data_IF_575620740382
#
_entry.id   IF_575620740382
#
_cell.length_a   1.000
_cell.length_b   1.000
_cell.length_c   1.000
_cell.angle_alpha   90.00
_cell.angle_beta   90.00
_cell.angle_gamma   90.00
#
_symmetry.space_group_name_H-M   'P 1'
#
loop_
_entity.id
_entity.type
_entity.pdbx_description
1 polymer ?
#
# COMPACT_ATOMS: atom_id res chain seq x y z
N UNK A 1 55.17 -73.38 -28.64
CA UNK A 1 53.76 -72.29 -28.21
C UNK A 1 53.86 -71.40 -26.95
N UNK A 2 54.90 -70.72 -26.63
CA UNK A 2 54.94 -69.59 -26.53
C UNK A 2 54.01 -68.36 -25.73
N UNK A 3 55.01 -68.31 -25.13
CA UNK A 3 54.36 -67.27 -23.08
C UNK A 3 55.03 -65.92 -24.18
N UNK A 4 53.42 -65.00 -24.06
CA UNK A 4 53.37 -64.10 -24.52
C UNK A 4 53.69 -62.65 -22.98
N UNK A 5 55.13 -62.12 -22.14
CA UNK A 5 54.91 -61.43 -22.15
C UNK A 5 54.42 -60.05 -22.01
N UNK A 6 53.35 -59.38 -21.05
CA UNK A 6 52.98 -58.12 -20.95
C UNK A 6 54.21 -57.01 -20.58
N UNK A 7 54.76 -56.16 -21.43
CA UNK A 7 55.58 -55.12 -21.10
C UNK A 7 54.49 -53.90 -20.35
N UNK A 8 54.88 -53.64 -19.21
CA UNK A 8 54.62 -52.35 -18.63
C UNK A 8 54.84 -51.18 -19.12
N UNK A 9 54.61 -50.11 -20.05
CA UNK A 9 55.49 -49.07 -20.15
C UNK A 9 55.51 -48.48 -18.98
N UNK A 10 56.89 -48.12 -18.42
CA UNK A 10 56.84 -47.18 -17.11
C UNK A 10 56.74 -45.36 -18.39
N UNK A 11 55.36 -45.36 -17.80
CA UNK A 11 55.18 -43.89 -18.11
C UNK A 11 56.10 -42.51 -17.06
N UNK A 12 57.34 -41.96 -17.29
CA UNK A 12 58.03 -40.89 -16.32
C UNK A 12 56.98 -39.42 -16.11
N UNK A 13 56.77 -39.47 -14.96
CA UNK A 13 55.94 -38.26 -14.76
C UNK A 13 57.09 -37.82 -14.13
N UNK A 14 57.23 -36.69 -14.98
CA UNK A 14 58.29 -35.88 -14.75
C UNK A 14 57.67 -34.70 -13.79
N UNK A 15 58.32 -34.81 -12.45
CA UNK A 15 58.30 -33.83 -11.55
C UNK A 15 59.06 -32.33 -12.09
N UNK A 16 57.38 -31.77 -12.53
CA UNK A 16 57.48 -30.19 -12.49
C UNK A 16 57.84 -29.59 -11.34
N UNK A 17 59.04 -28.56 -10.39
CA UNK A 17 59.01 -28.49 -9.57
C UNK A 17 58.10 -26.89 -10.00
N UNK A 18 56.95 -26.90 -9.13
CA UNK A 18 55.94 -25.45 -9.22
C UNK A 18 56.60 -24.89 -8.34
N UNK A 19 56.26 -23.52 -8.86
CA UNK A 19 57.21 -22.21 -8.51
C UNK A 19 56.15 -22.09 -6.57
N UNK A 20 57.45 -22.57 -5.52
CA UNK A 20 57.36 -22.12 -4.82
C UNK A 20 57.18 -20.70 -3.92
N UNK A 21 55.73 -20.75 -3.74
CA UNK A 21 54.73 -19.63 -3.21
C UNK A 21 55.71 -19.33 -2.35
N UNK A 22 56.58 -18.06 -2.33
CA UNK A 22 57.01 -17.18 -1.37
C UNK A 22 55.85 -17.18 -0.30
N UNK A 23 56.10 -17.43 1.40
CA UNK A 23 55.12 -16.88 2.83
C UNK A 23 54.74 -17.44 3.12
N UNK A 24 54.02 -18.84 2.98
CA UNK A 24 53.10 -19.46 3.86
C UNK A 24 53.96 -20.24 4.93
N UNK A 25 54.53 -19.50 5.85
CA UNK A 25 55.18 -20.28 7.16
C UNK A 25 54.55 -19.89 8.61
N UNK A 26 53.28 -18.92 8.34
CA UNK A 26 52.52 -19.31 9.70
C UNK A 26 51.42 -20.21 10.11
N UNK A 27 51.83 -21.39 10.97
CA UNK A 27 51.07 -22.11 11.31
C UNK A 27 49.47 -21.34 11.67
N UNK A 28 48.64 -21.04 11.38
CA UNK A 28 47.58 -20.70 11.77
C UNK A 28 47.51 -21.06 13.43
N UNK A 29 47.21 -20.08 14.53
CA UNK A 29 46.45 -20.94 15.78
C UNK A 29 46.08 -21.58 15.63
N UNK A 30 45.54 -22.92 15.43
CA UNK A 30 44.59 -23.84 15.19
C UNK A 30 43.68 -23.81 16.61
N UNK A 31 44.32 -23.72 17.55
CA UNK A 31 43.61 -23.53 19.24
C UNK A 31 42.16 -22.16 19.13
N UNK A 32 42.97 -21.11 18.81
CA UNK A 32 42.33 -19.89 18.24
C UNK A 32 40.76 -20.09 17.02
N UNK A 33 41.19 -20.49 16.31
CA UNK A 33 40.59 -20.51 15.10
C UNK A 33 38.81 -21.68 15.79
N UNK A 34 40.05 -23.10 16.63
CA UNK A 34 38.77 -23.86 17.01
C UNK A 34 37.87 -22.94 17.57
N UNK A 35 38.30 -22.16 18.77
CA UNK A 35 37.41 -21.45 19.77
C UNK A 35 36.23 -20.80 19.42
N UNK A 36 36.57 -20.17 18.31
CA UNK A 36 35.63 -19.50 17.38
C UNK A 36 34.00 -20.02 16.68
N UNK A 37 34.40 -21.53 16.87
CA UNK A 37 33.32 -22.55 16.29
C UNK A 37 31.85 -22.11 17.05
N UNK A 38 31.66 -21.63 18.18
CA UNK A 38 31.33 -21.28 19.14
C UNK A 38 30.34 -19.83 19.08
N UNK A 39 30.89 -19.12 18.52
CA UNK A 39 30.43 -17.38 17.48
C UNK A 39 29.58 -17.80 16.36
N UNK A 40 30.03 -18.79 15.55
CA UNK A 40 29.51 -19.54 14.04
C UNK A 40 30.43 -18.95 12.86
N UNK A 41 30.03 -19.98 12.03
CA UNK A 41 30.84 -19.77 10.79
C UNK A 41 30.95 -18.64 10.34
N UNK A 42 30.93 -17.58 10.40
CA UNK A 42 30.85 -15.94 9.82
C UNK A 42 31.98 -15.53 10.44
N UNK A 43 32.24 -15.57 11.93
CA UNK A 43 33.22 -15.27 12.88
C UNK A 43 34.38 -16.25 12.21
N UNK A 44 34.55 -17.07 11.96
CA UNK A 44 35.43 -18.29 11.77
C UNK A 44 36.06 -17.60 10.52
N UNK A 45 35.40 -17.12 9.49
CA UNK A 45 35.38 -17.08 7.92
C UNK A 45 36.37 -15.75 8.18
N UNK A 46 35.66 -14.64 9.38
CA UNK A 46 36.34 -13.35 9.25
C UNK A 46 37.50 -13.28 9.71
N UNK A 47 37.67 -14.06 11.12
CA UNK A 47 38.90 -14.39 11.37
C UNK A 47 40.26 -15.03 10.10
N UNK A 48 39.68 -16.29 9.40
CA UNK A 48 40.59 -16.42 8.39
C UNK A 48 40.82 -15.18 7.44
N UNK A 49 40.07 -14.27 7.16
CA UNK A 49 40.04 -13.14 6.03
C UNK A 49 41.11 -12.53 6.93
N UNK A 50 40.93 -11.92 7.78
CA UNK A 50 41.64 -11.07 8.33
C UNK A 50 43.46 -12.12 8.58
N UNK A 51 43.74 -13.38 9.14
CA UNK A 51 44.54 -13.80 8.45
C UNK A 51 45.55 -13.91 7.34
N UNK A 52 44.43 -13.69 6.41
CA UNK A 52 45.36 -13.83 5.11
C UNK A 52 45.27 -13.03 4.22
N UNK A 53 44.85 -11.27 5.05
CA UNK A 53 45.00 -10.30 4.45
C UNK A 53 44.09 -10.00 3.13
N UNK A 54 42.64 -10.94 3.54
CA UNK A 54 41.80 -10.18 2.37
C UNK A 54 40.97 -8.48 2.25
N UNK A 55 40.69 -8.45 1.46
CA UNK A 55 40.23 -6.70 1.44
C UNK A 55 39.54 -6.73 2.64
N UNK A 56 39.52 -5.42 2.90
CA UNK A 56 38.79 -4.36 4.12
C UNK A 56 37.74 -4.71 4.36
N UNK A 57 36.91 -4.70 2.71
CA UNK A 57 35.80 -4.62 2.41
C UNK A 57 35.07 -6.26 2.70
N UNK A 58 35.80 -7.03 2.15
CA UNK A 58 35.45 -8.58 2.73
C UNK A 58 35.45 -9.04 4.15
N UNK A 59 36.16 -8.36 4.88
CA UNK A 59 36.28 -8.46 6.32
C UNK A 59 35.18 -8.01 6.93
N UNK A 60 34.65 -6.58 6.60
CA UNK A 60 33.59 -6.05 6.98
C UNK A 60 32.60 -6.29 6.69
N UNK A 61 32.75 -6.96 5.56
CA UNK A 61 31.04 -7.80 5.26
C UNK A 61 30.67 -8.91 6.02
N UNK A 62 31.98 -9.56 6.32
CA UNK A 62 32.14 -11.05 7.12
C UNK A 62 31.26 -10.57 8.66
N UNK A 63 32.22 -9.72 9.26
CA UNK A 63 31.66 -9.55 10.74
C UNK A 63 30.51 -9.06 10.76
N UNK A 64 29.94 -8.10 9.79
CA UNK A 64 28.20 -7.87 9.52
C UNK A 64 27.70 -9.07 9.45
N UNK A 65 27.60 -10.07 8.42
CA UNK A 65 27.19 -11.13 8.27
C UNK A 65 26.93 -11.80 9.76
N UNK A 66 28.20 -11.93 10.31
CA UNK A 66 28.07 -12.79 12.08
C UNK A 66 26.89 -12.27 12.79
N UNK A 67 26.53 -10.80 12.46
CA UNK A 67 25.59 -10.69 13.80
C UNK A 67 24.40 -10.79 12.90
N UNK A 68 24.07 -10.56 11.75
CA UNK A 68 23.19 -10.82 10.84
C UNK A 68 22.45 -12.52 11.19
N UNK A 69 23.21 -12.90 11.03
CA UNK A 69 22.69 -14.47 10.88
C UNK A 69 22.87 -15.20 12.70
N UNK A 70 23.55 -14.03 13.21
CA UNK A 70 23.22 -15.06 14.69
C UNK A 70 21.13 -14.43 15.95
N UNK A 71 21.03 -15.61 16.19
CA UNK A 71 19.44 -15.59 17.10
C UNK A 71 19.89 -15.37 18.57
N UNK A 72 21.02 -15.52 18.77
CA UNK A 72 21.29 -16.02 20.30
C UNK A 72 21.42 -14.55 20.44
N UNK A 73 20.62 -14.04 21.56
CA UNK A 73 20.81 -12.56 21.54
C UNK A 73 22.22 -11.79 22.87
N UNK A 74 22.33 -12.63 23.68
CA UNK A 74 23.50 -12.38 24.12
C UNK A 74 25.18 -12.50 23.31
N UNK A 75 25.48 -13.51 22.62
CA UNK A 75 26.11 -13.65 21.42
C UNK A 75 25.90 -12.80 20.42
N UNK A 76 24.57 -12.06 20.07
CA UNK A 76 24.50 -10.39 19.18
C UNK A 76 25.50 -9.72 19.40
N UNK A 77 25.00 -9.80 20.60
CA UNK A 77 25.55 -7.85 21.39
C UNK A 77 26.73 -7.98 21.68
N UNK A 78 27.45 -9.73 21.72
CA UNK A 78 28.96 -9.45 21.51
C UNK A 78 29.37 -9.39 20.22
N UNK A 79 29.17 -9.63 19.32
CA UNK A 79 29.49 -9.59 18.21
C UNK A 79 28.82 -8.25 17.56
N UNK A 80 27.84 -7.42 17.78
CA UNK A 80 27.83 -5.70 16.96
C UNK A 80 28.71 -5.11 17.82
N UNK A 81 29.36 -5.27 19.40
CA UNK A 81 30.93 -4.78 20.24
C UNK A 81 31.48 -4.90 19.15
N UNK A 82 32.36 -6.22 19.20
CA UNK A 82 32.95 -6.34 17.87
C UNK A 82 33.37 -5.68 16.13
N UNK A 83 31.69 -5.75 16.19
CA UNK A 83 31.60 -4.67 14.86
C UNK A 83 31.60 -3.19 14.73
N UNK A 84 31.50 -2.74 15.82
CA UNK A 84 31.49 -1.32 16.34
C UNK A 84 33.10 -1.35 16.83
N UNK A 85 34.01 -1.95 17.25
CA UNK A 85 35.14 -1.79 17.52
C UNK A 85 36.05 -1.87 16.56
N UNK A 86 35.95 -2.78 15.16
CA UNK A 86 36.79 -3.36 14.31
C UNK A 86 36.22 -2.61 13.14
N UNK A 87 35.22 -2.28 12.55
CA UNK A 87 34.58 -1.49 11.78
C UNK A 87 35.00 -0.56 10.76
N UNK A 88 34.91 0.88 11.91
CA UNK A 88 35.91 1.98 11.48
C UNK A 88 37.44 1.66 10.65
N UNK A 89 37.71 0.96 11.57
CA UNK A 89 39.43 1.43 11.15
C UNK A 89 39.53 0.04 9.50
N UNK A 90 38.52 -0.70 9.60
CA UNK A 90 38.00 -1.31 7.99
C UNK A 90 37.66 -0.66 7.20
N UNK A 91 36.93 0.34 7.71
CA UNK A 91 36.18 1.35 6.35
C UNK A 91 36.63 1.98 6.20
N UNK A 92 37.94 2.66 7.18
CA UNK A 92 38.77 3.90 6.73
C UNK A 92 39.79 3.04 5.96
N UNK A 93 40.25 1.78 5.35
CA UNK A 93 40.73 1.27 4.48
C UNK A 93 40.07 1.11 3.08
N UNK A 94 38.46 1.53 3.18
CA UNK A 94 38.13 1.15 1.97
C UNK A 94 38.75 1.99 0.56
N UNK A 95 38.84 1.29 -0.50
CA UNK A 95 39.49 2.17 -1.48
C UNK A 95 39.04 3.75 -2.09
N UNK A 96 38.17 3.59 -2.03
CA UNK A 96 36.38 4.60 -2.77
C UNK A 96 36.41 5.29 -1.55
N UNK A 97 35.94 6.48 -1.98
CA UNK A 97 34.92 7.60 -1.11
C UNK A 97 33.60 7.48 -1.79
N UNK A 98 33.44 6.27 -2.23
CA UNK A 98 32.15 6.20 -2.72
C UNK A 98 30.46 6.13 -1.92
N UNK A 99 29.44 6.11 -2.49
CA UNK A 99 27.89 5.64 -1.71
C UNK A 99 28.46 4.31 -0.81
N UNK A 100 29.31 3.74 -0.77
CA UNK A 100 29.00 2.00 -0.31
C UNK A 100 30.09 1.95 1.04
N UNK A 101 30.87 2.83 0.74
CA UNK A 101 31.86 3.54 2.28
C UNK A 101 30.84 4.36 2.93
N UNK A 102 30.22 5.53 2.55
CA UNK A 102 29.43 5.86 3.32
C UNK A 102 28.04 5.14 4.41
N UNK A 103 27.40 4.20 3.67
CA UNK A 103 26.79 2.92 3.74
C UNK A 103 27.35 2.18 5.18
N UNK A 104 28.98 1.64 4.95
CA UNK A 104 29.24 1.05 5.70
C UNK A 104 29.15 1.94 6.88
N UNK A 105 30.24 3.06 6.99
CA UNK A 105 30.03 4.02 7.83
C UNK A 105 28.35 4.19 8.86
N UNK A 106 27.46 4.25 7.99
CA UNK A 106 26.26 4.36 8.89
C UNK A 106 25.75 2.69 9.19
N UNK A 107 26.32 1.79 8.68
CA UNK A 107 26.03 0.80 9.56
C UNK A 107 26.70 0.28 10.89
N UNK A 108 27.80 1.34 11.15
CA UNK A 108 28.62 1.07 12.60
C UNK A 108 28.10 1.76 13.30
N UNK A 109 27.63 3.80 12.87
CA UNK A 109 26.92 4.16 13.75
C UNK A 109 25.79 3.64 14.42
N UNK A 110 24.80 2.10 13.61
CA UNK A 110 23.98 2.00 13.90
C UNK A 110 24.05 0.79 14.84
N UNK A 111 25.24 0.17 14.52
CA UNK A 111 25.48 -0.84 15.65
C UNK A 111 26.24 -0.04 16.84
N UNK A 112 27.01 1.17 17.05
CA UNK A 112 26.37 1.56 18.39
C UNK A 112 25.22 2.24 18.97
N UNK A 113 24.51 2.58 17.86
CA UNK A 113 23.07 2.53 18.78
C UNK A 113 22.54 1.48 19.93
N UNK A 114 22.53 0.33 19.03
CA UNK A 114 22.64 -1.13 19.14
C UNK A 114 22.91 -1.33 20.59
N UNK A 115 24.28 -0.84 20.96
CA UNK A 115 25.00 -1.10 21.62
C UNK A 115 24.38 0.34 23.07
N UNK A 116 23.40 1.12 22.62
CA UNK A 116 22.88 2.23 23.64
C UNK A 116 24.32 2.96 23.90
N UNK A 117 25.38 3.28 23.05
CA UNK A 117 26.21 4.03 22.65
C UNK A 117 25.84 5.39 22.41
N UNK A 118 24.64 6.35 22.31
CA UNK A 118 23.82 7.17 21.97
C UNK A 118 24.82 8.28 21.34
N UNK A 119 25.72 8.74 22.17
CA UNK A 119 26.63 10.00 22.12
C UNK A 119 27.56 9.77 21.03
N UNK A 120 28.26 8.03 21.01
CA UNK A 120 29.29 7.81 19.80
C UNK A 120 28.73 7.53 18.75
N UNK A 121 27.53 7.14 18.77
CA UNK A 121 26.92 7.09 17.27
C UNK A 121 26.36 8.27 16.79
N UNK A 122 26.02 9.28 17.79
CA UNK A 122 25.62 10.80 17.08
C UNK A 122 26.82 11.32 16.67
N UNK A 123 28.21 11.06 17.29
CA UNK A 123 29.21 11.87 17.11
C UNK A 123 29.89 11.45 15.89
N UNK A 124 29.75 9.90 15.35
CA UNK A 124 30.10 9.11 14.17
C UNK A 124 29.19 9.25 12.66
N UNK A 125 27.89 9.60 13.25
CA UNK A 125 26.57 10.11 12.31
C UNK A 125 27.18 11.21 11.63
N UNK A 126 27.78 11.95 12.60
CA UNK A 126 28.08 13.98 12.21
C UNK A 126 29.23 14.11 11.39
N UNK A 127 30.14 12.84 11.57
CA UNK A 127 31.83 13.11 11.03
C UNK A 127 31.43 12.40 9.61
N UNK A 128 30.25 11.81 9.14
CA UNK A 128 29.95 11.59 7.69
C UNK A 128 29.40 12.83 6.66
N UNK A 129 30.85 12.70 5.54
CA UNK A 129 30.08 13.86 4.54
C UNK A 129 29.11 13.39 3.78
N UNK A 130 27.99 13.88 3.99
CA UNK A 130 27.33 13.91 2.70
C UNK A 130 26.80 14.99 1.93
N UNK A 131 27.37 15.94 1.94
CA UNK A 131 27.41 16.84 1.01
C UNK A 131 28.23 16.85 -0.20
N UNK A 132 28.94 15.84 -0.89
CA UNK A 132 29.48 15.08 -1.73
C UNK A 132 28.51 14.46 -2.61
N UNK A 133 27.13 13.94 -2.45
CA UNK A 133 26.39 12.99 -2.94
C UNK A 133 25.03 13.54 -3.09
N UNK A 134 25.08 15.05 -3.70
CA UNK A 134 23.92 15.53 -4.12
C UNK A 134 23.73 14.93 -5.47
N UNK A 135 25.09 14.72 -6.53
CA UNK A 135 24.89 14.67 -8.03
C UNK A 135 24.23 13.55 -8.47
N UNK A 136 23.32 12.71 -7.64
CA UNK A 136 22.52 11.84 -7.66
C UNK A 136 21.29 11.34 -7.13
N UNK A 137 20.43 11.98 -7.63
CA UNK A 137 18.89 12.59 -7.13
C UNK A 137 18.29 10.72 -7.10
N UNK A 138 18.56 9.86 -7.50
CA UNK A 138 17.98 8.98 -7.62
C UNK A 138 18.16 7.87 -6.39
N UNK A 139 19.20 7.80 -5.70
CA UNK A 139 19.46 7.19 -4.38
C UNK A 139 19.62 7.79 -3.17
N UNK A 140 18.54 7.52 -2.97
CA UNK A 140 18.52 8.56 -1.39
C UNK A 140 18.75 8.05 -0.35
N UNK A 141 19.94 7.04 -0.31
CA UNK A 141 20.42 6.80 1.36
C UNK A 141 20.23 7.79 2.39
N UNK A 142 19.96 9.17 2.17
CA UNK A 142 20.01 10.44 2.98
C UNK A 142 18.89 10.17 3.77
N UNK A 143 17.64 9.33 3.67
CA UNK A 143 17.01 8.77 4.73
C UNK A 143 17.15 8.11 5.32
N UNK A 144 18.42 7.59 5.68
CA UNK A 144 18.85 6.28 6.64
C UNK A 144 19.56 6.83 7.56
N UNK A 145 20.09 7.94 7.14
CA UNK A 145 20.87 8.60 7.94
C UNK A 145 20.21 9.89 8.82
N UNK A 146 19.41 10.13 8.30
CA UNK A 146 18.07 11.34 9.43
C UNK A 146 17.07 10.12 9.83
N UNK A 147 17.15 9.01 9.97
CA UNK A 147 16.18 7.61 10.16
C UNK A 147 17.19 7.17 11.55
N UNK A 148 18.48 7.36 11.15
CA UNK A 148 19.19 7.11 12.13
C UNK A 148 19.38 8.39 13.51
N UNK A 149 19.72 9.53 13.14
CA UNK A 149 19.78 10.34 13.82
C UNK A 149 18.13 10.21 14.60
N UNK A 150 17.17 10.28 14.06
CA UNK A 150 15.87 10.18 14.53
C UNK A 150 15.91 9.14 16.05
N UNK A 151 16.24 7.98 15.67
CA UNK A 151 15.92 6.50 16.54
C UNK A 151 17.49 7.16 17.75
N UNK A 152 18.18 7.30 17.04
CA UNK A 152 19.70 7.78 17.77
C UNK A 152 18.91 8.95 19.21
N UNK A 153 18.25 9.88 18.48
CA UNK A 153 17.19 11.02 19.96
C UNK A 153 16.42 10.28 20.34
N UNK A 154 16.00 9.19 20.23
CA UNK A 154 15.05 8.66 20.69
C UNK A 154 15.72 7.47 21.75
N UNK A 155 16.92 7.62 21.60
CA UNK A 155 17.40 6.29 22.28
C UNK A 155 17.03 4.94 21.90
N UNK A 156 16.66 4.70 20.77
CA UNK A 156 15.95 3.02 20.57
C UNK A 156 17.17 2.70 20.15
N UNK A 157 17.80 1.05 21.02
CA UNK A 157 18.53 0.85 21.05
C UNK A 157 18.13 -1.00 20.10
N UNK A 158 16.93 -0.79 19.71
CA UNK A 158 16.22 -1.96 19.30
C UNK A 158 16.99 -2.31 18.38
N UNK A 159 17.12 -3.79 18.17
CA UNK A 159 17.46 -4.92 17.21
C UNK A 159 17.34 -3.85 15.10
N UNK A 160 15.58 -3.44 15.49
CA UNK A 160 15.10 -3.13 14.72
C UNK A 160 14.26 -1.40 14.91
N UNK A 161 15.28 -0.09 14.94
CA UNK A 161 14.75 1.09 15.30
C UNK A 161 13.34 1.35 14.23
N UNK A 162 12.69 1.61 15.24
CA UNK A 162 11.25 1.56 14.23
C UNK A 162 11.40 2.87 12.99
N UNK A 163 12.22 3.74 12.93
CA UNK A 163 12.29 4.80 12.25
C UNK A 163 12.89 4.27 11.03
N UNK A 164 13.92 3.56 11.19
CA UNK A 164 14.91 2.84 10.39
C UNK A 164 14.08 1.89 8.98
N UNK A 165 13.06 1.23 9.59
CA UNK A 165 12.16 0.53 8.98
C UNK A 165 11.29 0.77 7.91
N UNK A 166 11.23 0.17 6.47
CA UNK A 166 10.04 0.42 5.44
C UNK A 166 8.83 0.32 6.44
N UNK A 167 7.82 1.50 6.11
CA UNK A 167 6.48 1.37 6.77
C UNK A 167 5.56 0.61 7.05
N UNK A 168 5.79 -0.87 5.64
CA UNK A 168 4.92 -2.08 5.77
C UNK A 168 5.68 -2.81 7.17
N UNK A 169 6.90 -2.88 7.86
CA UNK A 169 7.21 -3.35 8.86
C UNK A 169 7.25 -2.63 9.83
N UNK A 170 7.27 -1.56 9.94
CA UNK A 170 6.58 -0.80 11.57
C UNK A 170 5.53 -1.25 12.08
N UNK A 171 4.50 -1.48 11.27
CA UNK A 171 3.29 -1.65 11.44
C UNK A 171 3.15 -3.59 12.43
N UNK A 172 4.08 -4.53 11.60
CA UNK A 172 4.03 -5.26 12.17
C UNK A 172 5.11 -5.70 13.90
N UNK A 173 6.06 -4.45 13.85
CA UNK A 173 6.74 -4.62 14.89
C UNK A 173 6.07 -3.79 15.93
N UNK A 174 5.51 -2.46 15.44
CA UNK A 174 4.56 -2.03 16.88
C UNK A 174 3.37 -2.77 17.06
N UNK A 175 2.69 -3.35 16.38
CA UNK A 175 1.49 -4.10 16.72
C UNK A 175 2.01 -5.49 17.60
N UNK A 176 3.21 -5.92 17.66
CA UNK A 176 4.04 -7.01 17.94
C UNK A 176 3.56 -8.16 16.96
N UNK A 177 3.17 -8.08 15.96
CA UNK A 177 2.26 -8.87 14.96
C UNK A 177 3.67 -9.90 14.13
N UNK A 178 4.95 -9.01 13.96
CA UNK A 178 5.97 -9.63 14.15
C UNK A 178 6.40 -10.71 14.67
N UNK A 179 6.31 -12.00 14.94
CA UNK A 179 6.69 -12.72 15.23
C UNK A 179 7.87 -13.99 14.73
N UNK A 180 9.02 -13.38 14.69
CA UNK A 180 10.19 -13.84 13.77
C UNK A 180 11.25 -14.27 13.87
N UNK A 181 11.70 -15.34 14.42
CA UNK A 181 13.52 -15.27 14.89
C UNK A 181 14.36 -14.31 14.77
N UNK A 182 14.13 -13.57 15.36
CA UNK A 182 14.81 -12.19 15.18
C UNK A 182 15.34 -11.10 16.59
N UNK A 183 14.71 -12.07 17.56
CA UNK A 183 14.81 -11.60 19.13
C UNK A 183 13.63 -10.32 19.22
N UNK A 184 13.73 -10.42 20.28
CA UNK A 184 12.45 -9.59 20.90
C UNK A 184 12.68 -7.73 20.96
N UNK A 185 11.57 -6.69 20.96
CA UNK A 185 11.55 -6.17 20.87
C UNK A 185 11.99 -5.13 22.02
N UNK A 186 13.16 -4.27 22.65
CA UNK A 186 13.84 -3.57 23.15
C UNK A 186 12.28 -2.78 23.94
N UNK A 187 12.31 -2.36 25.51
CA UNK A 187 11.37 -1.61 25.93
C UNK A 187 11.48 0.16 24.67
N UNK A 188 12.93 0.20 24.68
CA UNK A 188 12.91 1.75 23.93
C UNK A 188 12.73 1.77 22.18
N UNK A 189 12.20 0.47 21.88
CA UNK A 189 11.19 0.18 20.55
C UNK A 189 9.95 0.10 20.61
N UNK A 190 9.48 -0.05 21.99
CA UNK A 190 7.95 -0.24 22.45
C UNK A 190 7.39 1.13 22.34
N UNK A 191 8.56 1.95 23.04
CA UNK A 191 8.52 3.67 23.13
C UNK A 191 7.83 4.37 22.12
N UNK A 192 9.70 3.87 21.01
CA UNK A 192 9.29 4.61 19.34
C UNK A 192 8.15 4.17 18.77
N UNK A 193 7.31 3.03 19.11
CA UNK A 193 6.26 2.94 18.58
C UNK A 193 4.57 3.43 19.06
N UNK A 194 5.45 4.07 20.51
CA UNK A 194 4.21 4.57 20.77
C UNK A 194 4.20 6.60 20.30
N UNK A 195 5.82 6.33 20.30
CA UNK A 195 5.84 8.15 19.86
C UNK A 195 5.00 8.27 18.72
N UNK A 196 5.63 7.62 17.74
CA UNK A 196 4.93 7.48 15.96
C UNK A 196 4.18 7.24 16.03
N UNK A 197 2.57 6.35 16.77
CA UNK A 197 1.14 5.91 17.12
C UNK A 197 1.05 7.28 17.33
N UNK A 198 1.47 8.19 18.42
CA UNK A 198 0.46 9.15 18.68
C UNK A 198 1.01 10.22 17.57
N UNK A 199 2.35 10.44 17.15
CA UNK A 199 2.12 11.39 16.02
C UNK A 199 1.23 10.94 14.84
N UNK A 200 1.05 9.69 14.52
CA UNK A 200 0.27 9.51 13.07
C UNK A 200 -1.32 9.72 13.09
N UNK A 201 -1.76 9.66 14.83
CA UNK A 201 -3.31 10.22 15.30
C UNK A 201 -2.96 11.79 15.44
N UNK A 202 -1.94 12.42 15.98
CA UNK A 202 -1.76 13.83 15.83
C UNK A 202 -2.00 14.33 14.04
N UNK A 203 -1.14 13.84 13.22
CA UNK A 203 -1.08 14.62 12.12
C UNK A 203 -2.10 13.92 11.22
N UNK A 204 -3.21 12.40 11.28
CA UNK A 204 -4.24 11.95 10.96
C UNK A 204 -5.59 13.35 11.78
N UNK A 205 -5.12 14.00 13.35
CA UNK A 205 -6.34 15.25 13.20
C UNK A 205 -6.54 16.07 12.57
N UNK A 206 -4.69 15.99 12.61
CA UNK A 206 -4.81 17.84 11.86
C UNK A 206 -4.97 17.71 10.43
N UNK A 207 -4.87 16.75 9.66
CA UNK A 207 -5.48 16.14 8.46
C UNK A 207 -6.89 16.22 8.01
N UNK A 208 -7.43 15.71 9.26
CA UNK A 208 -9.27 16.02 9.49
C UNK A 208 -9.67 17.40 9.55
N UNK A 209 -8.52 17.83 10.62
CA UNK A 209 -8.98 19.54 10.65
C UNK A 209 -9.00 20.50 9.51
N UNK A 210 -8.00 20.12 8.63
CA UNK A 210 -7.27 20.80 7.28
C UNK A 210 -8.36 20.57 6.32
N UNK A 211 -9.48 19.41 6.32
CA UNK A 211 -10.06 18.90 5.38
C UNK A 211 -11.43 19.41 5.78
N UNK A 212 -11.98 19.68 6.90
CA UNK A 212 -13.21 20.30 7.29
C UNK A 212 -13.15 21.64 7.11
N UNK A 213 -12.02 22.14 7.25
CA UNK A 213 -11.62 23.53 7.20
C UNK A 213 -11.98 24.25 5.48
N UNK A 214 -11.03 22.90 4.87
CA UNK A 214 -11.26 23.08 3.24
C UNK A 214 -12.79 23.21 2.79
N UNK A 215 -13.66 22.10 3.17
CA UNK A 215 -14.67 21.68 2.88
C UNK A 215 -15.74 22.91 3.14
N UNK A 216 -15.11 23.56 4.36
CA UNK A 216 -16.24 24.55 4.51
C UNK A 216 -15.54 26.26 3.59
N UNK A 217 -14.66 26.23 3.27
CA UNK A 217 -13.68 27.09 1.97
C UNK A 217 -15.08 26.74 0.71
N UNK A 218 -15.40 25.05 0.35
CA UNK A 218 -15.81 24.95 -0.71
C UNK A 218 -17.26 25.45 -0.84
N UNK A 219 -17.77 25.46 0.16
CA UNK A 219 -19.35 25.83 0.57
C UNK A 219 -19.74 27.41 -0.56
N UNK A 220 -18.66 28.18 -0.44
CA UNK A 220 -18.29 29.29 -1.67
C UNK A 220 -17.60 28.97 -2.75
N UNK A 221 -18.37 27.93 -3.85
CA UNK A 221 -17.34 27.60 -4.79
C UNK A 221 -16.85 28.92 -5.30
N UNK A 222 -17.62 30.27 -6.14
CA UNK A 222 -17.13 31.02 -6.57
C UNK A 222 -15.48 32.19 -5.76
N UNK A 223 -15.80 32.22 -4.63
CA UNK A 223 -14.96 32.81 -3.99
C UNK A 223 -13.53 31.62 -3.60
N UNK A 224 -13.73 30.46 -3.45
CA UNK A 224 -12.99 29.39 -3.67
C UNK A 224 -12.49 29.26 -5.15
N UNK A 225 -12.73 29.55 -6.14
CA UNK A 225 -12.80 29.47 -7.64
C UNK A 225 -11.44 30.59 -8.16
N UNK A 226 -12.19 32.18 -7.72
CA UNK A 226 -10.89 33.15 -7.70
C UNK A 226 -10.27 33.07 -6.88
N UNK A 227 -9.66 32.08 -5.44
CA UNK A 227 -8.92 31.98 -4.71
C UNK A 227 -7.88 31.67 -5.40
N UNK A 228 -8.12 30.27 -6.31
CA UNK A 228 -7.42 28.96 -6.66
C UNK A 228 -6.44 30.32 -8.13
N UNK A 229 -7.67 30.31 -8.48
CA UNK A 229 -7.20 30.86 -10.12
C UNK A 229 -6.16 32.06 -9.90
N UNK A 230 -5.83 33.05 -8.83
CA UNK A 230 -5.19 33.51 -8.51
C UNK A 230 -3.51 33.13 -8.46
N UNK A 231 -3.41 32.25 -8.27
CA UNK A 231 -1.95 31.30 -8.94
C UNK A 231 -1.01 31.77 -7.88
N UNK A 232 -1.37 32.17 -6.78
CA UNK A 232 -0.18 31.88 -5.63
C UNK A 232 -0.06 30.65 -5.20
N UNK A 233 0.29 30.21 -5.35
CA UNK A 233 0.58 28.42 -5.34
C UNK A 233 2.00 28.40 -3.82
N UNK A 234 2.73 29.46 -3.77
CA UNK A 234 3.86 29.22 -2.98
C UNK A 234 3.43 29.70 -1.69
N UNK A 235 2.16 31.22 -1.23
CA UNK A 235 1.70 31.57 0.05
C UNK A 235 0.67 30.60 0.35
N UNK A 236 -0.16 29.75 -0.16
CA UNK A 236 -1.32 28.69 0.63
C UNK A 236 -0.87 27.76 1.89
N UNK A 237 -1.34 28.05 2.72
CA UNK A 237 -1.36 27.07 3.77
C UNK A 237 -1.74 25.83 3.77
N UNK A 238 -1.57 25.20 4.44
CA UNK A 238 -2.19 23.58 3.84
C UNK A 238 -3.50 23.47 3.91
N UNK A 239 -4.57 24.29 4.52
CA UNK A 239 -6.21 24.17 4.30
C UNK A 239 -6.37 24.83 2.86
N UNK A 240 -6.18 26.30 2.50
CA UNK A 240 -5.89 26.47 1.20
C UNK A 240 -5.39 25.26 0.13
N UNK A 241 -4.34 25.30 0.54
CA UNK A 241 -3.76 24.01 -1.08
C UNK A 241 -4.55 22.60 -1.17
N UNK A 242 -5.53 22.48 0.10
CA UNK A 242 -6.03 21.47 0.12
C UNK A 242 -7.49 21.85 -0.47
N UNK A 243 -8.22 22.99 -0.23
CA UNK A 243 -9.89 23.82 -1.25
C UNK A 243 -9.45 23.48 -2.54
N UNK A 244 -8.15 24.00 -2.88
CA UNK A 244 -8.12 24.01 -4.03
C UNK A 244 -7.77 23.52 -4.99
N UNK A 245 -7.17 21.88 -4.18
CA UNK A 245 -7.28 20.74 -4.87
C UNK A 245 -8.71 19.87 -5.07
N UNK A 246 -9.72 20.59 -4.42
CA UNK A 246 -10.98 19.42 -4.09
C UNK A 246 -11.80 20.46 -5.33
N UNK A 247 -10.97 21.98 -5.69
CA UNK A 247 -11.73 22.70 -7.03
C UNK A 247 -11.32 22.31 -7.98
N UNK A 248 -10.26 21.58 -8.08
CA UNK A 248 -9.37 21.35 -9.44
C UNK A 248 -9.86 19.61 -9.88
N UNK A 249 -10.13 18.44 -8.44
CA UNK A 249 -10.95 17.53 -8.66
C UNK A 249 -12.07 18.08 -9.70
N UNK A 250 -13.04 19.42 -8.69
CA UNK A 250 -14.59 19.38 -8.99
C UNK A 250 -14.14 19.88 -10.38
N UNK A 251 -12.89 20.42 -11.12
CA UNK A 251 -13.38 20.95 -12.58
C UNK A 251 -13.08 19.46 -13.52
N UNK A 252 -12.29 18.26 -13.04
CA UNK A 252 -11.44 17.22 -13.70
C UNK A 252 -13.40 16.44 -13.63
N UNK A 253 -13.72 16.20 -12.66
CA UNK A 253 -15.00 15.71 -12.57
C UNK A 253 -16.09 16.30 -13.40
N UNK A 254 -16.15 17.88 -13.56
CA UNK A 254 -17.26 18.50 -14.54
C UNK A 254 -16.49 18.20 -16.01
N UNK A 255 -15.14 18.58 -16.16
CA UNK A 255 -14.69 17.96 -17.64
C UNK A 255 -15.10 16.66 -18.04
N UNK A 256 -14.91 15.44 -16.98
CA UNK A 256 -15.25 13.99 -17.48
C UNK A 256 -17.43 14.03 -17.72
N UNK A 257 -18.02 14.89 -17.08
CA UNK A 257 -19.59 14.59 -17.23
C UNK A 257 -19.57 15.28 -18.86
N UNK A 258 -18.56 16.59 -19.16
CA UNK A 258 -19.30 17.06 -20.44
C UNK A 258 -18.30 16.70 -21.99
N UNK A 259 -17.82 15.77 -21.42
CA UNK A 259 -17.06 15.20 -22.62
C UNK A 259 -17.69 14.56 -23.46
N UNK A 260 -18.18 12.95 -23.13
CA UNK A 260 -18.96 12.51 -22.87
C UNK A 260 -20.05 12.44 -24.25
N UNK A 261 -20.23 14.62 -24.08
CA UNK A 261 -21.62 14.83 -24.97
C UNK A 261 -20.82 15.52 -25.94
N UNK A 262 -19.73 15.58 -26.22
CA UNK A 262 -18.76 16.06 -27.08
C UNK A 262 -17.59 15.20 -27.59
N UNK A 263 -17.86 15.10 -28.59
CA UNK A 263 -16.87 13.96 -29.53
C UNK A 263 -15.58 14.84 -29.46
N UNK A 264 -16.03 15.68 -30.13
CA UNK A 264 -14.53 16.89 -30.52
C UNK A 264 -13.65 16.98 -29.53
N UNK A 265 -14.32 17.57 -28.48
CA UNK A 265 -13.51 17.77 -27.24
C UNK A 265 -13.29 16.40 -26.61
N UNK A 266 -13.36 15.52 -26.66
CA UNK A 266 -13.43 14.35 -26.06
C UNK A 266 -12.24 14.03 -26.70
N UNK A 267 -12.45 13.52 -27.88
CA UNK A 267 -11.10 13.73 -29.43
C UNK A 267 -9.98 14.18 -29.29
N UNK A 268 -10.06 15.47 -28.55
CA UNK A 268 -9.03 16.63 -27.78
C UNK A 268 -8.41 16.28 -26.77
N UNK A 269 -9.04 15.81 -25.81
CA UNK A 269 -8.56 15.53 -24.49
C UNK A 269 -8.18 13.98 -24.04
N UNK A 270 -8.89 12.87 -24.66
CA UNK A 270 -8.90 11.46 -24.46
C UNK A 270 -8.34 11.05 -25.21
N UNK A 271 -7.70 11.04 -26.53
CA UNK A 271 -7.12 10.38 -27.15
C UNK A 271 -6.00 9.46 -26.47
N UNK A 272 -5.83 8.43 -27.27
CA UNK A 272 -4.62 8.02 -26.80
C UNK A 272 -3.37 8.32 -26.93
N UNK A 273 -3.13 9.18 -27.55
CA UNK A 273 -1.70 10.25 -27.30
C UNK A 273 -1.73 11.02 -26.45
N UNK A 274 -3.08 11.97 -26.53
CA UNK A 274 -2.93 12.72 -25.17
C UNK A 274 -2.56 12.17 -23.95
N UNK A 275 -3.13 10.91 -23.81
CA UNK A 275 -2.66 10.00 -22.19
C UNK A 275 -1.89 9.31 -22.23
N UNK A 276 -0.78 9.56 -23.12
CA UNK A 276 0.68 8.95 -23.07
C UNK A 276 1.68 10.02 -23.16
N UNK A 277 0.98 11.33 -22.29
CA UNK A 277 2.11 12.70 -22.20
C UNK A 277 2.49 11.82 -21.03
N UNK A 278 3.75 13.02 -20.36
CA UNK A 278 4.09 12.80 -18.85
C UNK A 278 3.33 12.47 -17.69
N UNK A 279 3.70 11.92 -16.84
CA UNK A 279 3.41 11.09 -15.55
C UNK A 279 2.32 12.09 -14.80
N UNK A 280 3.21 13.32 -14.70
CA UNK A 280 3.37 14.16 -13.42
C UNK A 280 2.76 15.44 -14.07
N UNK A 281 2.74 15.74 -15.26
CA UNK A 281 2.06 16.91 -16.13
C UNK A 281 0.67 16.92 -16.44
N UNK A 282 0.07 15.75 -16.52
CA UNK A 282 -1.06 14.86 -17.38
C UNK A 282 -2.20 14.70 -16.56
N UNK A 283 -1.52 14.68 -14.90
CA UNK A 283 -2.10 13.91 -13.74
C UNK A 283 -3.84 14.11 -13.55
N UNK A 284 -3.94 15.79 -14.37
CA UNK A 284 -5.92 15.77 -13.93
C UNK A 284 -6.21 15.38 -15.34
N UNK A 285 -5.79 15.60 -16.35
CA UNK A 285 -6.41 14.88 -17.68
C UNK A 285 -6.61 13.66 -17.32
N UNK A 286 -6.22 12.37 -16.94
CA UNK A 286 -6.34 11.25 -16.95
C UNK A 286 -7.39 11.17 -15.79
N UNK A 287 -7.54 11.64 -14.84
CA UNK A 287 -8.73 11.96 -14.59
C UNK A 287 -9.88 12.21 -14.82
N UNK A 288 -9.69 13.20 -15.46
CA UNK A 288 -10.88 13.67 -16.22
C UNK A 288 -11.34 12.72 -17.88
N UNK A 289 -10.51 11.98 -18.45
CA UNK A 289 -10.82 10.86 -18.79
C UNK A 289 -11.35 10.26 -18.49
N UNK A 290 -10.68 9.55 -17.16
CA UNK A 290 -11.17 8.24 -16.61
C UNK A 290 -12.49 8.82 -16.16
N UNK A 291 -12.94 9.53 -15.83
CA UNK A 291 -14.80 10.19 -15.22
C UNK A 291 -15.32 10.17 -16.46
N UNK A 292 -15.01 10.61 -17.80
CA UNK A 292 -15.65 10.83 -18.81
C UNK A 292 -16.16 9.09 -19.44
N UNK A 293 -14.73 7.94 -19.46
CA UNK A 293 -15.03 6.65 -19.62
C UNK A 293 -15.74 6.21 -18.94
N UNK A 294 -15.99 6.68 -17.66
CA UNK A 294 -17.26 6.25 -16.25
C UNK A 294 -18.44 6.57 -16.40
N UNK A 295 -18.61 7.84 -17.11
CA UNK A 295 -19.90 8.28 -17.45
C UNK A 295 -20.15 7.75 -18.68
N UNK A 296 -19.73 7.41 -19.51
CA UNK A 296 -20.20 6.21 -20.36
C UNK A 296 -20.11 5.12 -20.34
N UNK A 297 -19.73 4.65 -19.59
CA UNK A 297 -20.26 3.22 -19.40
C UNK A 297 -21.58 3.44 -18.56
N UNK A 298 -21.67 4.17 -17.40
CA UNK A 298 -22.77 4.20 -16.55
C UNK A 298 -24.05 4.51 -17.68
N UNK A 299 -23.86 5.72 -18.58
CA UNK A 299 -25.11 5.60 -19.39
C UNK A 299 -25.39 4.52 -20.25
N UNK A 300 -24.41 3.59 -20.71
CA UNK A 300 -24.99 2.53 -21.44
C UNK A 300 -24.99 1.28 -20.28
N UNK A 301 -24.96 1.87 -18.87
CA UNK A 301 -25.51 0.60 -18.06
C UNK A 301 -26.99 0.67 -17.85
N UNK A 302 -27.51 2.47 -17.81
CA UNK A 302 -28.43 2.80 -17.12
C UNK A 302 -29.54 1.81 -18.82
N UNK A 303 -29.17 2.45 -19.94
CA UNK A 303 -29.58 2.38 -21.30
C UNK A 303 -30.03 0.71 -21.25
N UNK A 304 -28.90 -0.36 -21.02
CA UNK A 304 -29.28 -1.69 -20.84
C UNK A 304 -30.51 -2.59 -19.49
N UNK A 305 -29.75 -1.41 -18.27
CA UNK A 305 -30.97 -1.50 -17.02
C UNK A 305 -32.29 -1.99 -17.71
N UNK A 306 -32.35 -0.21 -18.51
CA UNK A 306 -33.66 0.10 -19.41
C UNK A 306 -34.52 -1.01 -20.13
N UNK A 307 -33.72 -1.90 -20.52
CA UNK A 307 -34.33 -2.85 -21.80
C UNK A 307 -34.34 -4.56 -20.70
N UNK A 308 -35.41 -4.33 -19.51
CA UNK A 308 -35.42 -6.09 -18.90
C UNK A 308 -35.42 -7.01 -19.84
N UNK A 309 -36.13 -6.87 -21.02
CA UNK A 309 -36.56 -7.88 -22.04
C UNK A 309 -35.08 -8.31 -23.01
N UNK A 310 -34.19 -7.44 -23.48
CA UNK A 310 -32.98 -7.20 -23.68
C UNK A 310 -32.22 -8.03 -22.98
N UNK A 311 -32.08 -7.71 -21.80
CA UNK A 311 -31.07 -8.56 -20.84
C UNK A 311 -31.40 -9.83 -20.19
N UNK A 312 -32.77 -10.12 -20.90
CA UNK A 312 -33.42 -11.83 -20.46
C UNK A 312 -32.67 -11.96 -21.62
N UNK A 313 -32.20 -12.17 -22.68
CA UNK A 313 -31.71 -12.77 -24.09
C UNK A 313 -30.15 -12.56 -24.05
N UNK A 314 -29.41 -11.56 -23.37
CA UNK A 314 -28.15 -11.42 -23.69
C UNK A 314 -27.18 -11.80 -22.56
N UNK A 315 -28.00 -12.27 -21.35
CA UNK A 315 -27.00 -12.49 -20.22
C UNK A 315 -26.63 -13.68 -20.34
N UNK A 316 -27.83 -14.84 -20.32
CA UNK A 316 -27.29 -16.12 -20.50
C UNK A 316 -26.34 -16.23 -21.66
N UNK A 317 -26.13 -15.36 -22.63
CA UNK A 317 -24.75 -16.00 -23.46
C UNK A 317 -24.08 -14.34 -23.53
N UNK A 318 -23.72 -13.77 -22.31
CA UNK A 318 -22.54 -12.62 -22.26
C UNK A 318 -21.20 -13.15 -22.85
N UNK A 319 -20.60 -14.07 -22.37
CA UNK A 319 -19.53 -14.38 -22.85
C UNK A 319 -18.97 -14.55 -24.40
N UNK A 320 -20.32 -15.13 -24.90
CA UNK A 320 -20.18 -15.09 -26.40
C UNK A 320 -20.57 -13.56 -27.19
N UNK A 321 -20.97 -12.79 -26.67
CA UNK A 321 -21.23 -11.47 -26.89
C UNK A 321 -20.28 -10.77 -26.76
N UNK A 322 -19.47 -10.54 -25.55
CA UNK A 322 -18.47 -10.48 -25.16
C UNK A 322 -16.82 -10.50 -25.60
N UNK A 323 -16.48 -11.85 -26.20
CA UNK A 323 -15.47 -12.22 -26.88
C UNK A 323 -14.50 -11.39 -26.93
N UNK A 324 -14.77 -10.47 -27.97
CA UNK A 324 -13.67 -10.06 -28.41
C UNK A 324 -13.70 -8.32 -28.25
N UNK A 325 -14.36 -7.64 -27.21
CA UNK A 325 -15.03 -6.50 -26.52
C UNK A 325 -14.85 -6.43 -24.70
N UNK A 326 -13.78 -6.34 -25.11
CA UNK A 326 -13.40 -6.20 -23.30
C UNK A 326 -13.91 -5.03 -22.52
N UNK A 327 -14.27 -3.83 -23.07
CA UNK A 327 -15.19 -2.82 -22.10
C UNK A 327 -16.97 -3.36 -22.38
N UNK A 328 -16.93 -4.29 -23.29
CA UNK A 328 -18.68 -4.76 -23.31
C UNK A 328 -18.88 -5.80 -22.32
N UNK A 329 -17.59 -6.56 -21.95
CA UNK A 329 -17.82 -7.48 -21.47
C UNK A 329 -17.56 -6.97 -19.14
N UNK A 330 -16.87 -5.84 -19.54
CA UNK A 330 -17.39 -5.21 -17.94
C UNK A 330 -18.34 -4.83 -18.03
N UNK A 331 -19.07 -3.96 -18.83
CA UNK A 331 -20.40 -3.49 -18.66
C UNK A 331 -21.52 -4.63 -18.72
N UNK A 332 -21.69 -5.20 -19.46
CA UNK A 332 -22.62 -6.63 -19.28
C UNK A 332 -22.42 -7.26 -17.99
N UNK A 333 -21.29 -7.26 -17.52
CA UNK A 333 -21.08 -8.41 -16.05
C UNK A 333 -21.45 -7.65 -14.97
N UNK A 334 -21.46 -6.46 -15.20
CA UNK A 334 -22.00 -5.49 -14.33
C UNK A 334 -23.89 -5.37 -14.07
N UNK A 335 -24.55 -5.08 -15.47
CA UNK A 335 -25.63 -5.04 -15.96
C UNK A 335 -26.10 -6.13 -15.67
N UNK A 336 -25.75 -7.33 -16.09
CA UNK A 336 -26.32 -8.68 -15.86
C UNK A 336 -26.33 -9.19 -14.75
N UNK A 337 -24.87 -8.90 -13.74
CA UNK A 337 -25.35 -9.46 -12.55
C UNK A 337 -26.37 -8.14 -11.74
N UNK A 338 -26.91 -6.68 -12.14
CA UNK A 338 -27.72 -6.27 -11.16
C UNK A 338 -29.01 -7.23 -11.76
N UNK A 339 -29.14 -7.43 -13.46
CA UNK A 339 -30.27 -7.70 -13.70
C UNK A 339 -30.85 -8.66 -12.93
N UNK A 340 -29.80 -10.21 -12.93
CA UNK A 340 -30.09 -11.14 -12.16
C UNK A 340 -30.09 -10.98 -10.32
N UNK A 341 -30.05 -10.13 -9.64
CA UNK A 341 -29.78 -9.82 -8.72
C UNK A 341 -31.56 -9.22 -8.04
N UNK A 342 -32.10 -8.26 -9.55
CA UNK A 342 -33.54 -7.87 -9.34
C UNK A 342 -34.33 -8.84 -9.34
N UNK A 343 -33.91 -10.08 -10.15
CA UNK A 343 -34.74 -11.00 -11.04
C UNK A 343 -34.83 -12.12 -9.36
N UNK A 344 -33.94 -11.82 -8.55
CA UNK A 344 -33.74 -12.73 -7.21
C UNK A 344 -34.55 -12.23 -6.47
N UNK A 345 -34.49 -10.91 -5.70
CA UNK A 345 -35.30 -9.93 -5.14
C UNK A 345 -36.97 -9.86 -5.63
N UNK A 346 -37.27 -10.14 -6.91
CA UNK A 346 -38.34 -9.91 -6.92
C UNK A 346 -39.31 -11.14 -7.32
N UNK A 347 -38.39 -12.36 -7.19
CA UNK A 347 -39.42 -13.56 -6.45
C UNK A 347 -39.40 -13.94 -4.85
N UNK A 348 -38.34 -13.33 -4.78
CA UNK A 348 -37.87 -13.26 -2.88
C UNK A 348 -38.93 -12.65 -2.23
N UNK A 349 -39.23 -11.24 -2.81
CA UNK A 349 -40.05 -10.41 -2.08
C UNK A 349 -41.52 -10.93 -1.25
N UNK A 350 -42.41 -11.40 -2.43
CA UNK A 350 -43.32 -12.32 -1.98
C UNK A 350 -43.05 -13.23 -0.23
N UNK A 351 -42.13 -14.15 -0.93
CA UNK A 351 -41.53 -15.07 0.47
C UNK A 351 -40.88 -13.98 1.82
N UNK A 352 -40.17 -12.66 1.47
CA UNK A 352 -39.75 -11.73 1.96
C UNK A 352 -41.31 -11.54 3.16
N UNK A 353 -42.11 -11.07 2.65
CA UNK A 353 -43.29 -10.06 3.06
C UNK A 353 -44.53 -11.08 3.35
N UNK A 354 -44.59 -11.97 2.85
CA UNK A 354 -45.79 -12.57 4.04
C UNK A 354 -45.00 -14.12 4.53
N UNK A 355 -45.44 -14.08 5.47
CA UNK A 355 -45.08 -15.24 6.78
C UNK A 355 -45.38 -16.73 5.95
N UNK A 356 -46.92 -16.72 5.72
CA UNK A 356 -47.32 -17.79 5.23
C UNK A 356 -46.94 -18.29 3.87
N UNK A 357 -46.72 -17.66 3.11
CA UNK A 357 -46.21 -17.81 1.81
C UNK A 357 -44.81 -18.33 1.99
N UNK A 358 -44.02 -18.00 2.90
CA UNK A 358 -42.48 -18.27 3.35
C UNK A 358 -43.10 -19.36 3.67
N UNK A 359 -43.51 -19.93 4.88
CA UNK A 359 -43.85 -21.21 5.76
C UNK A 359 -44.22 -22.52 4.80
N UNK A 360 -45.19 -22.46 4.07
CA UNK A 360 -45.71 -23.15 2.67
C UNK A 360 -44.64 -23.33 2.15
N UNK A 361 -44.23 -22.27 1.47
CA UNK A 361 -42.80 -22.12 0.59
C UNK A 361 -41.66 -22.99 0.90
N UNK A 362 -41.07 -22.86 2.27
CA UNK A 362 -40.21 -23.39 2.94
C UNK A 362 -39.93 -24.50 3.96
N UNK A 363 -41.10 -24.58 4.59
CA UNK A 363 -41.00 -25.58 5.32
C UNK A 363 -40.48 -27.22 4.56
N UNK A 364 -40.38 -27.55 3.72
CA UNK A 364 -39.76 -29.01 3.00
C UNK A 364 -38.23 -28.97 2.97
N UNK A 365 -37.75 -27.48 3.26
CA UNK A 365 -36.33 -27.23 2.98
C UNK A 365 -35.90 -26.94 4.65
N UNK A 366 -36.36 -26.48 5.51
CA UNK A 366 -35.74 -26.35 6.84
C UNK A 366 -35.65 -27.49 7.51
N UNK A 367 -34.01 -27.18 7.98
CA UNK A 367 -33.63 -28.14 8.96
C UNK A 367 -33.45 -27.65 9.73
N UNK A 368 -33.15 -28.11 11.25
CA UNK A 368 -32.58 -28.17 12.11
C UNK A 368 -31.24 -28.69 12.63
N UNK A 369 -29.76 -27.48 12.79
CA UNK A 369 -28.94 -27.84 13.31
C UNK A 369 -28.87 -28.67 14.54
N UNK A 370 -27.89 -28.89 14.69
CA UNK A 370 -27.25 -29.90 16.66
C UNK A 370 -27.36 -28.97 17.49
N UNK A 371 -26.59 -27.58 17.00
CA UNK A 371 -27.09 -26.20 17.77
C UNK A 371 -28.54 -26.05 18.02
N UNK A 372 -29.59 -26.26 17.51
CA UNK A 372 -30.95 -25.41 17.64
C UNK A 372 -31.24 -24.92 16.42
N UNK A 373 -30.64 -24.21 15.48
CA UNK A 373 -30.29 -23.55 15.05
C UNK A 373 -31.13 -23.82 13.17
N UNK A 374 -31.71 -22.82 13.11
CA UNK A 374 -32.89 -23.41 11.31
C UNK A 374 -31.56 -23.42 10.09
N UNK A 375 -31.29 -24.22 9.69
CA UNK A 375 -30.09 -24.45 8.59
C UNK A 375 -31.43 -25.06 7.48
N UNK A 376 -30.82 -24.47 6.31
CA UNK A 376 -31.43 -24.67 5.29
C UNK A 376 -31.05 -25.78 4.16
N UNK A 377 -31.63 -26.64 3.47
CA UNK A 377 -30.30 -27.79 2.52
C UNK A 377 -30.13 -26.40 1.49
N UNK A 378 -28.83 -27.76 0.62
CA UNK A 378 -27.60 -26.90 -0.32
C UNK A 378 -28.51 -27.56 -1.86
N UNK A 379 -29.68 -27.28 -2.11
CA UNK A 379 -30.39 -26.82 -3.19
C UNK A 379 -30.77 -25.32 -3.57
N UNK A 380 -31.29 -25.39 -4.80
CA UNK A 380 -31.26 -23.83 -5.12
C UNK A 380 -32.78 -23.17 -4.54
N UNK A 381 -33.47 -23.99 -4.80
CA UNK A 381 -34.79 -23.30 -3.80
C UNK A 381 -34.75 -23.61 -2.20
N UNK A 382 -33.28 -24.58 -1.58
CA UNK A 382 -33.35 -24.00 -0.36
C UNK A 382 -32.21 -22.69 -0.17
N UNK A 383 -31.76 -22.37 -1.12
CA UNK A 383 -30.92 -21.19 -1.42
C UNK A 383 -31.61 -19.86 -1.25
N UNK A 384 -32.79 -19.86 -2.18
CA UNK A 384 -33.86 -19.09 -1.92
C UNK A 384 -34.69 -18.89 -1.05
N UNK A 385 -35.20 -19.96 -0.11
CA UNK A 385 -35.78 -19.82 1.41
C UNK A 385 -34.42 -19.30 2.45
N UNK A 386 -33.25 -19.97 2.69
CA UNK A 386 -32.39 -19.12 3.52
C UNK A 386 -32.16 -17.25 2.94
N UNK A 387 -32.30 -17.04 1.76
CA UNK A 387 -32.04 -15.75 1.21
C UNK A 387 -33.87 -14.65 2.19
N UNK A 388 -34.84 -15.25 1.39
CA UNK A 388 -35.75 -14.66 1.88
C UNK A 388 -35.84 -14.71 3.70
N UNK A 389 -35.52 -15.66 4.51
CA UNK A 389 -35.57 -15.54 5.71
C UNK A 389 -34.51 -14.93 5.95
N UNK A 390 -33.24 -14.38 5.41
CA UNK A 390 -32.25 -13.43 5.99
C UNK A 390 -33.21 -12.45 5.68
N UNK A 391 -33.36 -11.88 4.89
CA UNK A 391 -34.07 -10.78 4.23
C UNK A 391 -35.79 -10.25 5.15
N UNK A 392 -36.33 -11.01 5.87
CA UNK A 392 -37.20 -10.93 6.78
C UNK A 392 -36.34 -11.19 8.41
N UNK A 393 -35.55 -11.38 8.97
CA UNK A 393 -34.88 -11.10 9.86
C UNK A 393 -34.25 -9.88 9.49
N UNK A 394 -33.47 -9.58 8.60
CA UNK A 394 -32.99 -7.83 8.56
C UNK A 394 -33.86 -6.93 8.75
N UNK A 395 -34.84 -7.16 7.80
CA UNK A 395 -36.27 -6.57 8.22
C UNK A 395 -36.60 -6.09 9.35
N UNK A 396 -36.69 -6.90 10.44
CA UNK A 396 -37.30 -7.42 11.24
C UNK A 396 -36.18 -6.56 12.47
N UNK A 397 -35.30 -7.01 12.21
CA UNK A 397 -33.96 -6.08 12.84
C UNK A 397 -33.91 -4.70 12.81
N UNK A 398 -33.99 -4.32 11.16
CA UNK A 398 -33.75 -2.99 11.13
C UNK A 398 -35.55 -2.17 11.65
N UNK A 399 -36.86 -3.19 11.88
CA UNK A 399 -37.57 -2.31 12.25
C UNK A 399 -37.86 -2.03 13.49
N UNK A 400 -36.46 -3.05 14.50
CA UNK A 400 -36.48 -3.38 16.07
C UNK A 400 -35.89 -2.16 16.14
N UNK A 401 -34.56 -1.70 15.40
CA UNK A 401 -33.78 -0.85 16.01
C UNK A 401 -34.14 0.38 15.68
N UNK A 402 -35.19 0.66 14.87
CA UNK A 402 -35.79 2.06 14.25
C UNK A 402 -37.10 2.87 15.26
N UNK A 403 -37.64 1.67 15.84
CA UNK A 403 -38.59 1.60 16.96
C UNK A 403 -38.14 1.65 18.04
N UNK A 404 -36.50 2.06 18.44
CA UNK A 404 -35.99 2.10 19.32
C UNK A 404 -34.62 3.42 18.94
N UNK A 405 -35.15 4.17 17.64
CA UNK A 405 -34.83 5.49 17.58
C UNK A 405 -33.16 5.17 17.14
N UNK A 406 -32.84 4.17 16.47
CA UNK A 406 -31.43 3.54 15.74
C UNK A 406 -31.59 4.18 14.41
N UNK A 407 -30.46 4.71 13.87
CA UNK A 407 -30.69 4.90 11.91
C UNK A 407 -29.88 3.83 11.78
N UNK A 408 -30.18 3.08 10.63
CA UNK A 408 -29.55 1.90 10.02
C UNK A 408 -28.94 1.98 8.84
N UNK A 409 -27.54 1.88 8.43
CA UNK A 409 -26.82 1.98 7.44
C UNK A 409 -27.89 1.19 6.02
N UNK A 410 -27.78 2.30 4.79
CA UNK A 410 -28.31 0.85 3.64
C UNK A 410 -27.28 0.10 3.74
N UNK A 411 -28.04 -0.98 3.78
CA UNK A 411 -27.32 -2.10 3.86
C UNK A 411 -27.53 -3.37 2.14
N UNK A 412 -26.64 -4.01 2.29
CA UNK A 412 -26.74 -5.06 0.82
C UNK A 412 -27.54 -6.35 1.61
N UNK A 413 -28.97 -6.02 1.35
CA UNK A 413 -29.59 -7.12 1.82
C UNK A 413 -29.06 -9.06 1.85
N UNK A 414 -27.98 -8.97 0.97
CA UNK A 414 -27.65 -10.44 0.73
C UNK A 414 -26.11 -10.58 1.87
N UNK A 415 -25.77 -9.58 2.33
CA UNK A 415 -24.66 -9.56 2.90
C UNK A 415 -25.02 -10.80 4.10
N UNK A 416 -23.63 -10.90 4.78
CA UNK A 416 -23.96 -11.93 6.36
C UNK A 416 -24.00 -11.34 7.38
N UNK A 417 -24.07 -9.58 7.84
CA UNK A 417 -23.81 -9.55 9.04
C UNK A 417 -25.30 -8.83 9.45
N UNK A 418 -25.14 -8.54 10.17
CA UNK A 418 -26.45 -8.10 11.09
C UNK A 418 -27.06 -6.52 10.02
N UNK A 419 -27.91 -5.99 10.24
CA UNK A 419 -28.37 -4.42 9.73
C UNK A 419 -27.08 -3.73 10.47
N UNK A 420 -26.53 -2.99 10.28
CA UNK A 420 -25.55 -2.21 11.65
C UNK A 420 -26.04 -0.93 11.73
N UNK A 421 -26.90 -0.79 12.42
CA UNK A 421 -27.66 0.02 13.18
C UNK A 421 -27.58 0.75 14.22
N UNK A 422 -26.91 2.25 14.22
CA UNK A 422 -26.48 2.90 15.61
C UNK A 422 -27.05 3.91 16.13
N UNK A 423 -26.52 4.34 17.12
CA UNK A 423 -27.79 5.74 17.82
C UNK A 423 -27.36 6.63 16.71
N UNK A 424 -28.17 7.81 16.54
CA UNK A 424 -28.16 8.90 15.75
C UNK A 424 -26.71 9.74 15.70
N UNK A 425 -26.34 9.12 17.24
CA UNK A 425 -24.58 10.38 17.74
C UNK A 425 -23.40 9.18 16.21
N UNK A 426 -23.74 8.10 16.77
CA UNK A 426 -22.72 6.97 16.10
C UNK A 426 -23.08 6.98 14.42
N UNK A 427 -24.25 6.70 14.25
CA UNK A 427 -24.50 6.98 12.81
C UNK A 427 -23.70 8.49 12.23
N UNK A 428 -23.91 9.59 12.77
CA UNK A 428 -23.26 10.86 12.19
C UNK A 428 -21.49 10.52 12.08
N UNK A 429 -21.07 9.58 13.64
CA UNK A 429 -19.75 9.56 13.43
C UNK A 429 -19.50 8.37 12.43
N UNK A 430 -19.92 7.22 12.30
CA UNK A 430 -19.87 6.66 11.27
C UNK A 430 -20.05 7.09 9.88
N UNK A 431 -20.84 7.70 9.28
CA UNK A 431 -21.15 8.09 8.07
C UNK A 431 -19.83 9.30 7.85
N UNK A 432 -19.60 9.81 9.21
CA UNK A 432 -18.10 10.68 8.88
C UNK A 432 -17.00 9.55 8.64
N UNK A 433 -16.74 8.93 9.27
CA UNK A 433 -16.15 8.20 9.23
C UNK A 433 -15.75 6.97 7.81
N UNK A 434 -16.88 7.18 7.25
CA UNK A 434 -17.43 6.31 6.16
C UNK A 434 -16.83 7.05 4.44
N UNK A 435 -17.10 8.81 5.20
CA UNK A 435 -17.10 9.86 4.37
C UNK A 435 -15.92 10.09 4.43
N UNK A 436 -14.69 9.70 5.37
CA UNK A 436 -13.15 9.73 5.42
C UNK A 436 -12.71 9.00 4.59
N UNK A 437 -12.55 7.46 4.91
CA UNK A 437 -12.36 6.38 4.34
C UNK A 437 -12.78 6.12 2.80
N UNK A 438 -13.07 7.55 2.22
CA UNK A 438 -12.98 7.11 0.84
C UNK A 438 -14.33 6.26 0.33
N UNK A 439 -15.12 5.93 1.03
CA UNK A 439 -16.36 5.21 0.61
C UNK A 439 -17.16 6.20 -0.75
N UNK A 440 -17.02 6.11 -1.97
CA UNK A 440 -17.44 6.75 -3.11
C UNK A 440 -18.85 7.07 -2.91
N UNK A 441 -19.57 6.24 -2.16
CA UNK A 441 -21.13 7.05 -1.91
C UNK A 441 -21.56 8.06 -0.92
N UNK A 442 -20.14 8.27 -0.33
CA UNK A 442 -20.63 9.66 0.68
C UNK A 442 -19.87 10.40 0.16
N UNK A 443 -19.61 10.92 -0.85
CA UNK A 443 -18.53 11.90 -1.21
C UNK A 443 -18.70 13.49 -1.15
N UNK A 444 -17.80 14.24 -0.14
CA UNK A 444 -18.28 15.26 0.07
C UNK A 444 -19.10 16.35 -0.23
N UNK A 445 -20.37 16.63 0.44
CA UNK A 445 -21.72 17.10 -0.26
C UNK A 445 -21.36 18.47 -0.92
N UNK A 446 -19.92 18.69 -1.66
CA UNK A 446 -19.64 19.98 -2.30
C UNK A 446 -19.14 19.60 -3.58
N UNK A 447 -19.01 17.97 -3.79
CA UNK A 447 -19.01 17.71 -5.21
C UNK A 447 -20.58 16.95 -5.53
N UNK A 448 -21.62 17.05 -5.20
CA UNK A 448 -22.85 16.81 -5.41
C UNK A 448 -23.32 17.97 -6.49
N UNK A 449 -24.17 17.03 -7.03
CA UNK A 449 -25.02 17.60 -8.05
C UNK A 449 -25.56 19.02 -7.64
N UNK A 450 -25.59 20.31 -8.25
CA UNK A 450 -26.11 21.62 -7.72
C UNK A 450 -25.30 21.95 -6.56
N UNK A 451 -24.11 21.63 -6.20
CA UNK A 451 -23.00 22.56 -5.33
C UNK A 451 -22.64 23.61 -5.96
N UNK A 452 -22.53 24.73 -5.36
CA UNK A 452 -21.78 25.94 -5.73
C UNK A 452 -20.28 25.47 -6.33
N UNK A 453 -20.00 24.69 -5.46
CA UNK A 453 -18.31 24.41 -6.39
C UNK A 453 -18.75 23.74 -7.68
N UNK A 454 -19.30 22.46 -8.18
CA UNK A 454 -19.93 22.18 -8.64
C UNK A 454 -20.21 23.29 -9.86
N UNK A 455 -21.05 24.07 -9.50
CA UNK A 455 -21.87 24.80 -10.60
C UNK A 455 -20.91 25.18 -11.36
N UNK A 456 -19.57 26.14 -10.76
CA UNK A 456 -18.19 26.90 -10.65
C UNK A 456 -17.28 26.21 -11.76
N UNK A 457 -16.95 24.94 -11.36
CA UNK A 457 -15.95 24.03 -12.19
C UNK A 457 -17.26 23.63 -13.26
N UNK A 458 -18.60 23.29 -13.27
CA UNK A 458 -18.77 23.11 -14.69
C UNK A 458 -18.30 24.54 -15.77
N UNK A 459 -18.65 25.74 -15.15
CA UNK A 459 -19.03 27.01 -15.77
C UNK A 459 -17.30 26.76 -16.53
N UNK A 460 -15.98 26.28 -15.98
CA UNK A 460 -14.72 26.72 -15.84
C UNK A 460 -14.30 25.20 -16.62
N UNK A 461 -15.02 24.09 -16.66
CA UNK A 461 -14.71 23.04 -17.48
C UNK A 461 -15.28 23.62 -18.98
N UNK A 462 -16.65 24.05 -19.45
CA UNK A 462 -17.02 24.24 -20.20
C UNK A 462 -16.23 25.41 -21.11
N UNK A 463 -15.31 26.46 -20.39
CA UNK A 463 -14.17 27.40 -20.86
C UNK A 463 -12.93 26.76 -21.24
N UNK A 464 -12.45 25.55 -20.52
CA UNK A 464 -11.42 24.74 -20.61
C UNK A 464 -12.52 23.90 -22.22
N UNK A 465 -13.07 23.26 -22.27
CA UNK A 465 -13.58 22.60 -23.80
C UNK A 465 -13.60 24.03 -24.95
N UNK A 466 -14.11 24.87 -24.60
CA UNK A 466 -14.13 26.15 -25.37
C UNK A 466 -13.20 26.51 -26.07
N UNK A 467 -12.03 27.13 -25.19
CA UNK A 467 -10.73 26.79 -25.08
C UNK A 467 -10.12 25.82 -26.22
N UNK A 468 -9.98 24.13 -25.54
CA UNK A 468 -9.36 23.63 -26.37
C UNK A 468 -9.49 23.84 -27.87
N UNK A 469 -10.82 23.62 -27.63
CA UNK A 469 -11.66 23.59 -29.53
C UNK A 469 -11.20 25.24 -30.44
N UNK A 470 -11.12 25.75 -30.13
CA UNK A 470 -10.47 27.28 -30.44
C UNK A 470 -8.89 27.18 -30.65
N UNK A 471 -8.15 26.50 -30.41
CA UNK A 471 -6.78 26.21 -30.40
C UNK A 471 -6.30 25.56 -31.02
N UNK A 472 -7.59 23.75 -31.37
CA UNK A 472 -7.51 23.14 -31.92
C UNK A 472 -6.50 21.92 -31.10
N UNK A 473 -6.03 22.36 -29.78
CA UNK A 473 -5.17 21.45 -28.89
C UNK A 473 -5.76 21.30 -27.53
N UNK A 474 -5.39 20.82 -26.57
CA UNK A 474 -5.50 20.70 -24.76
C UNK A 474 -4.74 21.77 -24.41
N UNK A 475 -5.39 22.42 -23.36
CA UNK A 475 -4.39 23.42 -22.94
C UNK A 475 -3.48 22.99 -22.27
N UNK A 476 -1.96 23.39 -22.05
CA UNK A 476 -0.65 22.95 -21.44
C UNK A 476 -1.20 23.16 -20.06
N UNK A 477 -1.98 24.12 -19.37
CA UNK A 477 -2.29 23.63 -17.64
C UNK A 477 -3.77 23.62 -17.25
N UNK A 478 -4.44 23.66 -16.31
CA UNK A 478 -5.50 23.62 -16.22
C UNK A 478 -6.18 25.45 -15.88
#
# INVERSE_FOLDING_TARGET
MTKVRKKASGSAISTIPGPSLPGFRHSLPIREYRALKREGAYVQAWWIADQLGHSPMSRFALLQRSIWATRDPALRQRLIARFAEHGPALVAQFPQEDMRKRYSQLLVVNALRELGRFHEALAALDAIDFAAAVNNPGESNYGYADQLRLAIGQRDDGRFAVETLPRQWISLICNNAWNFDHGPTSPANKASCKIRRDREEQEERDRLLDEIAASELAKDGPALAAKCDANDKENRDRVKRHACRNYTLAIEKALGEQLPDDPEAHALFCSEEAMRGDAEEDYWLRSACRYARGTLQDREEERLLADPARLAVVCPQKEEVTKNDARLDVILSRVCATYELDQVRAALAPLASDVAAFDRACAKFRKTNSAGDEVYRLSEAGAQCRWAWRMRKNERARAAAEAKGLKCLDYDVFSHDRPNCVSPEEHAREMVRRIYRGDERFHHSYFNEGSSLMEVAHVRAAAIIAEAKRIGRRPDKL
#
